data_IF_949349185142
#
_entry.id   IF_949349185142
#
_cell.length_a   1.000
_cell.length_b   1.000
_cell.length_c   1.000
_cell.angle_alpha   90.00
_cell.angle_beta   90.00
_cell.angle_gamma   90.00
#
_symmetry.space_group_name_H-M   'P 1'
#
loop_
_entity.id
_entity.type
_entity.pdbx_description
1 polymer ?
#
# COMPACT_ATOMS: atom_id res chain seq x y z
N UNK A 1 -47.37 -7.39 -12.74
CA UNK A 1 -48.63 -7.58 -12.07
C UNK A 1 -48.29 -6.44 -11.23
N UNK A 2 -49.20 -5.21 -11.20
CA UNK A 2 -48.70 -3.75 -10.62
C UNK A 2 -47.70 -3.14 -10.32
N UNK A 3 -47.81 -2.16 -11.32
CA UNK A 3 -48.27 -0.65 -11.29
C UNK A 3 -47.64 0.57 -10.87
N UNK A 4 -47.46 1.00 -11.77
CA UNK A 4 -46.55 2.66 -11.19
C UNK A 4 -47.73 3.39 -10.56
N UNK A 5 -47.50 4.44 -9.47
CA UNK A 5 -47.74 5.89 -9.76
C UNK A 5 -47.36 6.42 -10.12
N UNK A 6 -46.88 7.75 -10.77
CA UNK A 6 -46.30 8.34 -11.11
C UNK A 6 -46.94 9.50 -10.43
N UNK A 7 -46.34 10.82 -9.81
CA UNK A 7 -46.75 12.48 -10.29
C UNK A 7 -45.72 13.33 -9.23
N UNK A 8 -45.18 14.38 -9.81
CA UNK A 8 -44.90 15.69 -10.00
C UNK A 8 -45.78 16.65 -8.66
N UNK A 9 -44.89 17.36 -7.70
CA UNK A 9 -43.69 18.32 -8.57
C UNK A 9 -44.46 19.27 -7.85
N UNK A 10 -43.97 20.54 -7.94
CA UNK A 10 -43.91 21.99 -7.39
C UNK A 10 -43.39 22.34 -6.43
N UNK A 11 -42.16 23.47 -6.67
CA UNK A 11 -42.92 24.92 -6.74
C UNK A 11 -42.04 25.56 -5.56
N UNK A 12 -41.29 27.20 -5.52
CA UNK A 12 -41.43 27.71 -4.88
C UNK A 12 -39.70 27.89 -3.80
N UNK A 13 -39.52 28.78 -4.80
CA UNK A 13 -38.32 29.99 -4.36
C UNK A 13 -39.19 30.62 -3.17
N UNK A 14 -37.71 31.42 -2.34
CA UNK A 14 -37.89 33.33 -2.20
C UNK A 14 -37.70 32.81 -0.71
N UNK A 15 -37.02 33.72 0.13
CA UNK A 15 -36.03 34.78 -0.29
C UNK A 15 -35.35 35.52 1.09
N UNK A 16 -33.73 35.18 1.17
CA UNK A 16 -33.37 36.49 2.17
C UNK A 16 -33.60 36.97 2.98
N UNK A 17 -32.85 37.13 4.38
CA UNK A 17 -32.16 38.50 4.90
C UNK A 17 -31.42 38.23 5.84
N UNK A 18 -29.88 38.66 6.04
CA UNK A 18 -29.21 39.87 6.36
C UNK A 18 -29.02 39.75 7.59
N UNK A 19 -27.53 40.06 7.77
CA UNK A 19 -26.81 41.33 8.95
C UNK A 19 -27.63 40.82 10.35
N UNK A 20 -26.23 40.14 11.03
CA UNK A 20 -25.40 40.60 11.46
C UNK A 20 -24.78 41.12 12.91
N UNK A 21 -23.71 41.32 13.68
CA UNK A 21 -23.18 41.84 14.27
C UNK A 21 -21.77 41.22 15.23
N UNK A 22 -20.80 42.16 14.73
CA UNK A 22 -19.38 42.11 15.39
C UNK A 22 -19.40 42.34 16.73
N UNK A 23 -18.28 41.94 17.15
CA UNK A 23 -17.69 42.43 18.68
C UNK A 23 -16.42 42.04 18.63
N UNK A 24 -15.43 43.48 18.68
CA UNK A 24 -13.85 43.18 18.51
C UNK A 24 -13.57 42.96 20.20
N UNK A 25 -11.95 43.38 20.10
CA UNK A 25 -11.07 43.48 21.22
C UNK A 25 -10.94 41.72 22.16
N UNK A 26 -9.65 41.59 22.02
CA UNK A 26 -8.49 42.80 22.80
C UNK A 26 -6.87 42.07 22.46
N UNK A 27 -6.30 42.75 22.20
CA UNK A 27 -4.86 41.95 22.52
C UNK A 27 -4.24 41.66 23.49
N UNK A 28 -3.41 40.98 23.76
CA UNK A 28 -2.23 40.67 24.57
C UNK A 28 -1.10 39.71 24.07
N UNK A 29 0.06 40.72 24.52
CA UNK A 29 1.01 40.62 24.24
C UNK A 29 2.09 39.68 24.54
N UNK A 30 2.28 38.71 24.60
CA UNK A 30 3.54 37.77 24.98
C UNK A 30 4.76 36.83 24.56
N UNK A 31 5.65 38.21 24.65
CA UNK A 31 6.93 37.57 24.31
C UNK A 31 7.56 36.68 25.37
N UNK A 32 7.86 35.48 24.32
CA UNK A 32 9.05 34.51 25.09
C UNK A 32 9.52 34.08 24.30
N UNK A 33 11.33 34.91 24.47
CA UNK A 33 11.91 34.16 23.66
C UNK A 33 12.85 33.52 25.07
N UNK A 34 13.02 32.04 24.12
CA UNK A 34 14.03 31.57 25.41
C UNK A 34 14.52 29.73 24.62
N UNK A 35 15.76 29.66 24.11
CA UNK A 35 15.61 28.38 23.96
C UNK A 35 15.62 27.26 22.73
N UNK A 36 16.84 27.81 21.80
CA UNK A 36 16.86 26.53 20.47
C UNK A 36 17.23 25.51 21.00
N UNK A 37 16.89 24.27 20.39
CA UNK A 37 17.35 22.89 20.43
C UNK A 37 16.99 22.24 18.87
N UNK A 38 17.93 23.49 18.17
CA UNK A 38 18.35 22.13 17.01
C UNK A 38 18.11 21.12 17.19
N UNK A 39 17.11 20.40 16.60
CA UNK A 39 16.77 19.21 16.84
C UNK A 39 17.35 18.63 15.23
N UNK A 40 18.72 17.98 15.94
CA UNK A 40 19.73 16.84 15.24
C UNK A 40 18.89 16.05 14.29
N UNK A 41 19.11 15.80 13.15
CA UNK A 41 18.55 15.03 11.77
C UNK A 41 18.66 13.73 12.91
N UNK A 42 17.68 13.41 12.98
CA UNK A 42 17.82 11.69 13.26
C UNK A 42 18.85 10.86 12.45
N UNK A 43 19.67 11.07 13.09
CA UNK A 43 20.77 9.69 12.16
C UNK A 43 20.49 8.74 12.25
N UNK A 44 20.37 8.14 10.78
CA UNK A 44 19.63 6.95 10.32
C UNK A 44 20.50 6.10 11.36
N UNK A 45 19.85 5.39 11.92
CA UNK A 45 20.17 3.60 12.17
C UNK A 45 20.92 3.09 11.33
N UNK A 46 22.25 2.69 11.86
CA UNK A 46 22.77 1.91 11.42
C UNK A 46 21.88 0.48 10.38
N UNK A 47 22.46 0.57 9.39
CA UNK A 47 22.32 -0.76 7.90
C UNK A 47 22.82 -2.15 8.87
N UNK A 48 21.75 -2.40 10.13
CA UNK A 48 21.51 -3.36 10.55
C UNK A 48 20.34 -4.38 9.72
N UNK A 49 20.94 -5.38 8.68
CA UNK A 49 20.11 -5.90 8.41
C UNK A 49 18.75 -5.83 7.91
N UNK A 50 18.42 -5.43 6.99
CA UNK A 50 16.86 -4.78 6.35
C UNK A 50 16.60 -6.23 6.03
N UNK A 51 14.97 -6.57 6.71
CA UNK A 51 14.16 -7.55 6.17
C UNK A 51 13.80 -8.26 5.19
N UNK A 52 14.99 -7.42 3.81
CA UNK A 52 14.13 -8.04 2.86
C UNK A 52 16.06 -7.40 1.61
N UNK A 53 16.92 -7.69 0.85
CA UNK A 53 17.38 -7.36 -0.11
C UNK A 53 17.14 -6.49 -1.18
N UNK A 54 17.86 -5.43 -1.69
CA UNK A 54 17.99 -4.80 -3.16
C UNK A 54 19.00 -5.14 -4.04
N UNK A 55 18.81 -5.93 -5.10
CA UNK A 55 19.50 -6.58 -5.94
C UNK A 55 18.85 -6.76 -7.29
N UNK A 56 19.81 -7.84 -7.86
CA UNK A 56 18.75 -8.72 -9.25
C UNK A 56 18.26 -9.80 -8.94
N UNK A 57 17.52 -9.20 -9.60
CA UNK A 57 15.91 -10.10 -9.63
C UNK A 57 16.67 -11.58 -9.97
N UNK A 58 16.08 -12.76 -9.38
CA UNK A 58 15.43 -14.19 -9.78
C UNK A 58 14.55 -14.60 -10.48
N UNK A 59 13.59 -13.45 -11.09
CA UNK A 59 12.42 -14.03 -11.93
C UNK A 59 13.08 -13.91 -13.59
N UNK A 60 11.66 -14.37 -14.13
CA UNK A 60 11.93 -14.20 -15.24
C UNK A 60 11.01 -12.95 -15.71
N UNK A 61 10.03 -12.88 -15.13
CA UNK A 61 9.16 -11.52 -15.68
C UNK A 61 8.36 -11.17 -14.07
N UNK A 62 8.30 -9.92 -14.05
CA UNK A 62 7.07 -9.53 -13.85
C UNK A 62 5.69 -8.71 -14.29
N UNK A 63 4.38 -9.37 -13.57
CA UNK A 63 3.17 -8.26 -14.14
C UNK A 63 3.25 -7.07 -13.95
N UNK A 64 2.25 -6.34 -14.72
CA UNK A 64 1.68 -4.79 -14.78
C UNK A 64 0.39 -5.21 -14.55
N UNK A 65 -0.22 -5.04 -13.85
CA UNK A 65 -1.60 -5.14 -13.40
C UNK A 65 -2.37 -4.42 -14.44
N UNK A 66 -2.30 -2.95 -14.59
CA UNK A 66 -3.39 -2.22 -15.93
C UNK A 66 -2.92 -3.24 -17.27
N UNK A 67 -1.76 -3.35 -16.89
CA UNK A 67 -1.67 -3.96 -18.46
C UNK A 67 -2.00 -5.54 -18.43
N UNK A 68 -2.01 -6.33 -18.05
CA UNK A 68 -2.49 -7.66 -18.02
C UNK A 68 -4.30 -7.29 -18.26
N UNK A 69 -4.59 -6.74 -17.17
CA UNK A 69 -5.97 -6.07 -17.15
C UNK A 69 -6.81 -5.34 -18.21
N UNK A 70 -5.70 -4.61 -19.36
CA UNK A 70 -6.34 -3.97 -20.40
C UNK A 70 -6.67 -4.88 -21.05
N UNK A 71 -8.37 -4.33 -21.31
CA UNK A 71 -8.92 -4.88 -22.49
C UNK A 71 -9.30 -3.75 -23.67
N UNK A 72 -8.85 -2.86 -23.26
CA UNK A 72 -8.67 -1.81 -25.11
C UNK A 72 -8.05 -0.67 -25.01
N UNK A 73 -6.76 -0.52 -23.91
CA UNK A 73 -6.13 0.62 -23.65
C UNK A 73 -6.37 2.12 -23.68
N UNK A 74 -7.17 2.11 -22.90
CA UNK A 74 -7.92 3.34 -23.13
C UNK A 74 -8.72 3.60 -21.83
N UNK A 75 -10.07 4.78 -21.36
CA UNK A 75 -10.76 4.76 -20.14
C UNK A 75 -11.45 3.38 -19.76
N UNK A 76 -11.05 3.17 -18.83
CA UNK A 76 -11.95 1.78 -18.28
C UNK A 76 -11.22 0.49 -17.89
N UNK A 77 -9.51 0.85 -18.63
CA UNK A 77 -8.58 -0.02 -17.74
C UNK A 77 -8.39 0.13 -16.20
N UNK A 78 -8.28 -1.06 -15.77
CA UNK A 78 -8.21 -1.26 -14.70
C UNK A 78 -6.75 -0.91 -13.84
N UNK A 79 -6.73 -0.62 -12.29
CA UNK A 79 -5.45 -1.01 -11.65
C UNK A 79 -3.93 -0.30 -11.79
N UNK A 80 -4.40 0.89 -12.03
CA UNK A 80 -3.41 2.35 -12.11
C UNK A 80 -3.78 3.61 -11.43
N UNK A 81 -2.88 4.11 -11.27
CA UNK A 81 -3.00 5.67 -10.92
C UNK A 81 -2.94 6.40 -11.61
N UNK A 82 -3.56 7.56 -11.67
CA UNK A 82 -3.37 9.06 -12.25
C UNK A 82 -2.54 10.05 -12.17
N UNK A 83 -1.62 9.50 -11.46
CA UNK A 83 -1.10 10.84 -10.63
C UNK A 83 0.27 9.92 -9.67
N UNK A 84 1.60 10.31 -9.58
CA UNK A 84 2.47 9.89 -9.23
C UNK A 84 2.94 10.13 -8.01
N UNK A 85 2.45 11.11 -6.66
CA UNK A 85 2.21 11.61 -6.16
C UNK A 85 1.55 11.13 -4.15
N UNK A 86 1.56 9.83 -4.45
CA UNK A 86 0.56 8.90 -3.49
C UNK A 86 0.71 8.80 -1.89
N UNK A 87 -0.38 8.93 -1.24
CA UNK A 87 0.16 8.53 0.11
C UNK A 87 -0.90 7.56 0.63
N UNK A 88 -0.35 7.28 1.69
CA UNK A 88 -0.75 5.71 2.16
C UNK A 88 -0.66 5.94 3.74
N UNK A 89 -1.75 5.31 4.48
CA UNK A 89 -2.20 5.16 5.57
C UNK A 89 -2.11 3.56 6.20
N UNK A 90 -1.65 3.58 7.45
CA UNK A 90 -1.85 2.16 7.93
C UNK A 90 -3.30 2.70 9.21
N UNK A 91 -4.11 1.81 8.90
CA UNK A 91 -5.26 1.62 9.85
C UNK A 91 -5.50 0.01 10.73
N UNK A 92 -5.95 0.11 11.66
CA UNK A 92 -5.31 -1.14 12.30
C UNK A 92 -7.04 -1.89 13.01
N UNK A 93 -7.52 -2.79 12.88
CA UNK A 93 -8.32 -3.23 14.06
C UNK A 93 -7.89 -2.98 15.58
N UNK A 94 -9.18 -3.00 16.40
CA UNK A 94 -9.04 -2.18 17.86
C UNK A 94 -8.17 -3.90 18.86
N UNK A 95 -8.05 -5.08 18.28
CA UNK A 95 -6.97 -6.43 18.55
C UNK A 95 -6.01 -6.18 18.37
N UNK A 96 -5.53 -5.36 17.03
CA UNK A 96 -4.67 -5.72 16.67
C UNK A 96 -3.23 -4.98 17.26
N UNK A 97 -1.74 -6.01 17.17
CA UNK A 97 -0.93 -5.48 17.76
C UNK A 97 0.02 -4.02 17.42
N UNK A 98 0.36 -3.34 18.28
CA UNK A 98 1.40 -2.34 18.02
C UNK A 98 2.37 -2.70 16.96
N UNK A 99 2.76 -4.00 17.79
CA UNK A 99 4.14 -4.53 16.93
C UNK A 99 4.16 -4.92 15.35
N UNK A 100 2.17 -5.52 14.78
CA UNK A 100 2.13 -5.80 13.78
C UNK A 100 2.02 -4.09 13.09
N UNK A 101 1.49 -3.30 13.42
CA UNK A 101 1.15 -1.90 13.07
C UNK A 101 2.38 -1.45 12.87
N UNK A 102 3.74 -1.23 13.48
CA UNK A 102 4.94 -0.85 13.30
C UNK A 102 5.93 -1.70 12.06
N UNK A 103 5.58 -3.03 12.38
CA UNK A 103 5.96 -3.84 10.84
C UNK A 103 5.39 -3.35 9.44
N UNK A 104 4.01 -2.77 9.88
CA UNK A 104 3.51 -2.46 8.03
C UNK A 104 4.15 -0.76 8.31
N UNK A 105 4.16 0.14 8.88
CA UNK A 105 4.74 1.24 8.88
C UNK A 105 6.07 1.47 8.37
N UNK A 106 6.79 0.54 8.49
CA UNK A 106 8.25 -0.07 7.87
C UNK A 106 8.03 -0.72 6.76
N UNK A 107 7.15 -1.72 6.02
CA UNK A 107 7.14 -1.58 4.95
C UNK A 107 6.56 -0.60 4.04
N UNK A 108 5.83 0.51 4.36
CA UNK A 108 5.91 1.53 3.67
C UNK A 108 6.90 2.87 3.33
N UNK A 109 7.50 2.32 5.07
CA UNK A 109 8.65 3.52 4.64
C UNK A 109 9.62 2.66 3.41
N UNK A 110 9.90 1.45 3.91
CA UNK A 110 10.60 0.63 2.74
C UNK A 110 10.55 1.00 1.36
N UNK A 111 9.29 0.75 0.77
CA UNK A 111 9.15 1.09 -0.35
C UNK A 111 9.03 2.72 -0.79
N UNK A 112 8.82 3.63 0.42
CA UNK A 112 8.80 5.11 -0.01
C UNK A 112 10.32 5.80 0.05
N UNK A 113 11.81 4.84 0.63
CA UNK A 113 12.71 5.22 0.32
C UNK A 113 12.95 4.08 -0.87
N UNK A 114 12.80 3.14 -1.22
CA UNK A 114 13.03 2.57 -2.73
C UNK A 114 12.71 3.54 -3.63
N UNK A 115 11.69 3.75 -4.17
CA UNK A 115 10.82 4.77 -4.69
C UNK A 115 11.91 5.98 -4.86
N UNK A 116 11.81 6.84 -3.87
CA UNK A 116 12.78 8.12 -3.83
C UNK A 116 14.10 8.10 -4.38
N UNK A 117 15.32 6.89 -3.62
CA UNK A 117 16.11 6.92 -4.79
C UNK A 117 16.12 5.84 -5.87
N UNK A 118 15.38 5.18 -6.53
CA UNK A 118 15.20 4.51 -7.84
C UNK A 118 14.25 5.00 -8.49
N UNK A 119 13.30 5.84 -8.02
CA UNK A 119 12.01 6.22 -9.28
C UNK A 119 11.52 7.29 -8.90
N UNK A 120 12.54 8.65 -8.65
CA UNK A 120 12.21 9.78 -7.48
C UNK A 120 10.46 10.71 -8.54
N UNK A 121 10.17 10.46 -9.54
CA UNK A 121 9.34 10.77 -9.62
C UNK A 121 7.67 10.31 -9.28
N UNK A 122 7.58 8.91 -8.60
CA UNK A 122 6.38 8.32 -7.96
C UNK A 122 7.12 8.78 -6.52
N UNK A 123 6.26 9.19 -5.87
CA UNK A 123 6.39 9.06 -4.39
C UNK A 123 5.10 8.51 -3.54
N UNK A 124 5.76 7.57 -2.31
CA UNK A 124 4.29 7.13 -1.51
C UNK A 124 5.16 7.89 0.22
N UNK A 125 4.08 8.71 0.43
CA UNK A 125 3.68 9.31 1.77
C UNK A 125 2.85 8.97 2.70
N UNK A 126 3.51 8.42 3.77
CA UNK A 126 2.98 8.02 5.14
C UNK A 126 2.31 8.99 5.38
N UNK A 127 1.10 9.07 5.49
CA UNK A 127 0.04 9.90 6.42
C UNK A 127 -0.89 9.72 7.58
N UNK A 128 -0.17 8.39 8.03
CA UNK A 128 -0.68 7.29 9.21
C UNK A 128 -1.04 8.76 10.23
N UNK A 129 -2.40 8.46 10.75
CA UNK A 129 -2.75 9.30 12.23
C UNK A 129 -2.84 10.80 11.70
N UNK A 130 -2.32 11.47 10.60
CA UNK A 130 -3.10 13.04 10.08
C UNK A 130 -4.42 12.80 10.03
N UNK A 131 -5.02 14.00 9.49
CA UNK A 131 -6.31 14.41 9.45
C UNK A 131 -6.32 13.36 7.92
N UNK A 132 -5.30 13.73 6.94
CA UNK A 132 -5.64 13.17 5.61
C UNK A 132 -5.48 11.37 5.70
N UNK A 133 -5.66 10.81 6.84
CA UNK A 133 -5.42 9.18 6.61
C UNK A 133 -6.69 8.54 6.36
N UNK A 134 -8.02 9.49 6.45
CA UNK A 134 -9.05 8.75 5.75
C UNK A 134 -9.08 9.00 4.47
N UNK A 135 -8.17 9.89 3.55
CA UNK A 135 -8.42 10.04 2.32
C UNK A 135 -7.28 9.75 1.58
N UNK A 136 -6.53 8.83 2.34
CA UNK A 136 -4.93 8.17 1.45
C UNK A 136 -5.44 7.67 0.37
N UNK A 137 -4.50 7.86 -0.76
CA UNK A 137 -4.74 7.05 -2.09
C UNK A 137 -4.99 5.56 -1.77
N UNK A 138 -3.70 4.91 -1.01
CA UNK A 138 -3.57 3.38 -0.40
C UNK A 138 -4.17 2.92 1.45
N UNK A 139 -4.86 2.52 1.39
CA UNK A 139 -5.08 2.27 3.03
C UNK A 139 -4.93 0.82 3.27
N UNK A 140 -4.11 0.57 4.24
CA UNK A 140 -3.44 -0.40 4.60
C UNK A 140 -4.49 -0.98 5.73
N UNK A 141 -5.07 -1.68 5.46
CA UNK A 141 -5.99 -2.25 7.03
C UNK A 141 -5.36 -3.63 7.58
N UNK A 142 -4.95 -3.23 8.49
CA UNK A 142 -4.46 -4.37 9.80
C UNK A 142 -5.42 -4.99 10.48
N UNK A 143 -6.22 -6.24 10.25
CA UNK A 143 -7.01 -6.83 10.59
C UNK A 143 -6.42 -8.37 11.11
N UNK A 144 -6.28 -9.08 12.16
CA UNK A 144 -5.29 -9.87 12.74
C UNK A 144 -6.40 -10.89 12.33
N UNK A 145 -7.84 -10.87 12.25
CA UNK A 145 -8.15 -12.13 12.04
C UNK A 145 -9.16 -12.07 10.73
N UNK A 146 -9.26 -11.68 9.84
CA UNK A 146 -9.48 -11.46 8.23
C UNK A 146 -9.19 -12.56 7.70
N UNK A 147 -10.20 -12.96 6.32
CA UNK A 147 -9.82 -13.80 5.20
C UNK A 147 -9.81 -14.98 5.77
N UNK A 148 -10.07 -15.54 7.27
CA UNK A 148 -9.44 -17.56 7.61
C UNK A 148 -8.08 -17.80 6.99
N UNK A 149 -8.38 -19.02 6.52
CA UNK A 149 -6.84 -19.93 6.15
C UNK A 149 -6.48 -19.59 5.02
N UNK A 150 -7.04 -18.57 3.55
CA UNK A 150 -7.03 -18.75 2.60
C UNK A 150 -5.95 -17.71 1.83
N UNK A 151 -5.53 -16.59 2.44
CA UNK A 151 -4.23 -15.42 2.26
C UNK A 151 -3.78 -14.82 3.39
N UNK A 152 -2.76 -14.46 3.31
CA UNK A 152 -2.06 -13.81 4.15
C UNK A 152 -2.04 -12.45 4.34
N UNK A 153 -2.06 -11.84 2.60
CA UNK A 153 -2.42 -10.50 2.56
C UNK A 153 -3.58 -9.91 1.42
N UNK A 154 -4.51 -8.88 1.05
CA UNK A 154 -4.55 -9.11 -0.57
C UNK A 154 -5.02 -7.50 -0.66
N UNK A 155 -4.54 -6.94 -1.75
CA UNK A 155 -5.01 -6.17 -2.05
C UNK A 155 -6.51 -5.86 -3.04
N UNK A 156 -7.13 -5.08 -2.82
CA UNK A 156 -7.87 -5.23 -3.06
C UNK A 156 -8.57 -3.87 -4.16
N UNK A 157 -8.65 -4.41 -5.25
CA UNK A 157 -8.73 -3.41 -6.53
C UNK A 157 -9.88 -2.77 -6.82
N UNK A 158 -10.19 -2.04 -7.16
CA UNK A 158 -11.67 -1.48 -7.51
C UNK A 158 -11.48 -0.88 -9.47
N UNK A 159 -12.44 -0.15 -9.61
CA UNK A 159 -12.69 0.36 -11.05
C UNK A 159 -11.42 0.68 -12.06
N UNK A 160 -10.38 1.14 -10.64
CA UNK A 160 -9.24 1.85 -11.33
C UNK A 160 -8.27 1.63 -10.64
N UNK A 161 -8.01 1.13 -9.48
CA UNK A 161 -7.01 1.48 -8.22
C UNK A 161 -7.46 0.35 -6.93
N UNK A 162 -6.30 -0.44 -7.08
CA UNK A 162 -5.88 -1.39 -5.61
C UNK A 162 -5.60 -0.03 -4.47
N UNK A 163 -6.78 0.75 -4.02
CA UNK A 163 -6.77 1.17 -3.17
C UNK A 163 -6.98 1.02 -1.54
N UNK A 164 -7.15 -0.75 -1.29
CA UNK A 164 -7.24 -1.03 -0.16
C UNK A 164 -6.62 -2.26 -0.17
N UNK A 165 -5.22 -2.51 0.94
CA UNK A 165 -4.76 -3.13 1.03
C UNK A 165 -4.94 -4.47 2.70
N UNK A 166 -5.05 -5.50 2.72
CA UNK A 166 -5.61 -6.06 4.56
C UNK A 166 -4.49 -7.05 4.50
N UNK A 167 -4.48 -7.11 5.46
CA UNK A 167 -3.37 -7.66 5.82
C UNK A 167 -3.81 -8.00 7.30
N UNK A 168 -3.64 -9.54 7.49
CA UNK A 168 -3.64 -10.18 8.80
C UNK A 168 -2.74 -11.05 9.25
N UNK A 169 -2.81 -11.67 10.57
CA UNK A 169 -1.70 -12.11 11.27
C UNK A 169 -2.23 -13.24 11.79
N UNK A 170 -3.71 -13.72 12.34
CA UNK A 170 -3.98 -14.94 13.02
C UNK A 170 -4.39 -15.85 11.95
N UNK A 171 -3.95 -17.19 12.08
CA UNK A 171 -5.01 -18.62 11.83
C UNK A 171 -6.10 -18.60 12.47
N UNK A 172 -6.99 -18.91 11.81
CA UNK A 172 -8.42 -19.90 12.38
C UNK A 172 -7.99 -20.49 13.24
N UNK A 173 -8.88 -20.19 14.74
CA UNK A 173 -8.72 -21.44 15.72
C UNK A 173 -8.82 -22.85 15.20
N UNK A 174 -7.70 -23.87 15.28
CA UNK A 174 -7.66 -24.97 14.83
C UNK A 174 -6.64 -25.31 13.79
N UNK A 175 -6.19 -23.98 13.26
CA UNK A 175 -5.65 -23.88 11.71
C UNK A 175 -4.37 -24.98 11.90
N UNK A 176 -3.87 -24.94 10.95
CA UNK A 176 -2.69 -26.05 10.40
C UNK A 176 -1.20 -25.28 11.07
N UNK A 177 -1.54 -23.72 10.73
CA UNK A 177 -0.67 -22.87 10.25
C UNK A 177 -0.13 -21.95 11.88
N UNK A 178 0.96 -21.62 12.15
CA UNK A 178 1.33 -21.01 13.26
C UNK A 178 0.79 -19.28 12.47
N UNK A 179 0.65 -18.55 13.90
CA UNK A 179 0.31 -16.98 13.70
C UNK A 179 1.24 -16.55 13.15
N UNK A 180 1.60 -14.75 12.65
CA UNK A 180 2.36 -14.47 11.83
C UNK A 180 3.10 -13.28 12.81
N UNK A 181 4.47 -13.82 12.69
CA UNK A 181 5.35 -13.24 13.29
C UNK A 181 5.41 -11.59 12.91
N UNK A 182 5.85 -10.48 13.63
CA UNK A 182 6.13 -9.29 12.44
C UNK A 182 6.87 -9.28 11.36
N UNK A 183 7.99 -10.08 10.93
CA UNK A 183 8.78 -10.16 10.26
C UNK A 183 7.66 -10.86 8.79
N UNK A 184 7.28 -11.70 8.93
CA UNK A 184 6.01 -11.56 8.32
C UNK A 184 4.84 -10.74 7.21
N UNK A 185 4.48 -10.29 8.40
CA UNK A 185 3.51 -8.90 8.65
C UNK A 185 4.26 -7.87 7.73
N UNK A 186 5.70 -7.73 7.83
CA UNK A 186 6.33 -6.63 6.87
C UNK A 186 6.23 -6.72 5.49
N UNK A 187 6.99 -8.25 5.30
CA UNK A 187 7.15 -8.78 4.18
C UNK A 187 5.63 -8.81 3.19
N UNK A 188 4.57 -8.99 4.12
CA UNK A 188 3.10 -9.41 3.17
C UNK A 188 3.05 -7.87 3.09
N UNK A 189 2.95 -6.90 3.83
CA UNK A 189 2.92 -5.79 3.35
C UNK A 189 3.38 -5.26 2.39
N UNK A 190 5.11 -5.33 2.34
CA UNK A 190 5.81 -4.80 1.10
C UNK A 190 5.33 -5.20 -0.15
N UNK A 191 4.23 -7.04 -0.06
CA UNK A 191 4.17 -7.73 -0.85
C UNK A 191 2.90 -6.79 -1.75
N UNK A 192 1.98 -6.83 -0.91
CA UNK A 192 0.55 -6.07 -1.38
C UNK A 192 0.58 -4.82 -1.22
N UNK A 193 1.61 -3.89 -1.12
CA UNK A 193 2.03 -2.90 -1.42
C UNK A 193 2.36 -2.30 -2.89
N UNK A 194 3.12 -3.51 -3.16
CA UNK A 194 3.58 -3.72 -4.87
C UNK A 194 2.56 -4.00 -5.45
N UNK A 195 1.46 -4.68 -4.78
CA UNK A 195 0.10 -4.81 -5.99
C UNK A 195 -0.31 -3.16 -5.83
N UNK A 196 -0.71 -2.77 -4.93
CA UNK A 196 -1.42 -1.24 -4.54
C UNK A 196 -0.37 -0.28 -5.80
N UNK A 197 0.46 -0.47 -5.94
CA UNK A 197 1.31 0.33 -6.95
C UNK A 197 1.02 -0.28 -8.07
N UNK A 198 0.73 -1.26 -8.53
CA UNK A 198 0.13 -1.97 -10.07
C UNK A 198 1.06 -2.92 -10.44
N UNK A 199 2.14 -3.46 -9.80
CA UNK A 199 2.48 -4.58 -10.00
C UNK A 199 1.64 -5.92 -10.24
N UNK A 200 1.56 -6.62 -10.77
CA UNK A 200 1.60 -8.25 -10.41
C UNK A 200 2.37 -9.45 -9.91
N UNK A 201 1.73 -10.47 -10.19
CA UNK A 201 3.41 -11.23 -9.40
C UNK A 201 4.11 -11.66 -10.59
N UNK A 202 5.56 -11.73 -9.91
CA UNK A 202 6.71 -12.36 -10.61
C UNK A 202 6.62 -13.84 -10.74
N UNK A 203 7.72 -14.29 -11.90
CA UNK A 203 7.44 -15.50 -12.29
C UNK A 203 9.06 -16.01 -12.07
N UNK A 204 9.18 -17.11 -11.87
CA UNK A 204 8.42 -18.33 -11.59
C UNK A 204 8.12 -18.29 -10.20
N UNK A 205 6.04 -18.01 -9.95
CA UNK A 205 5.50 -17.74 -8.68
C UNK A 205 6.30 -18.40 -7.46
N UNK A 206 6.65 -19.72 -7.91
CA UNK A 206 6.27 -20.42 -6.50
C UNK A 206 7.88 -20.29 -5.89
N UNK A 207 9.03 -20.21 -6.76
CA UNK A 207 10.66 -20.53 -6.57
C UNK A 207 11.25 -19.23 -6.55
N UNK A 208 10.79 -17.91 -7.29
CA UNK A 208 11.57 -16.76 -7.32
C UNK A 208 11.27 -16.27 -5.68
N UNK A 209 12.40 -15.30 -5.53
CA UNK A 209 13.06 -14.85 -4.06
C UNK A 209 12.30 -13.24 -4.58
N UNK A 210 11.78 -12.63 -5.13
CA UNK A 210 11.43 -11.61 -5.34
C UNK A 210 10.42 -11.42 -4.63
N UNK A 211 10.09 -10.17 -4.32
CA UNK A 211 8.69 -9.64 -3.00
C UNK A 211 7.56 -9.85 -3.80
N UNK A 212 7.40 -9.51 -5.04
CA UNK A 212 6.41 -10.25 -5.52
C UNK A 212 6.09 -11.71 -6.36
N UNK A 213 6.92 -12.86 -5.44
CA UNK A 213 6.70 -13.72 -6.01
C UNK A 213 6.01 -14.64 -4.45
N UNK A 214 6.63 -15.49 -4.69
CA UNK A 214 5.68 -16.82 -3.26
C UNK A 214 6.77 -17.50 -2.87
N UNK A 215 8.47 -17.48 -3.58
CA UNK A 215 9.48 -18.53 -2.98
C UNK A 215 9.92 -17.80 -1.83
N UNK A 216 9.89 -16.91 -1.21
CA UNK A 216 10.12 -16.23 -0.22
C UNK A 216 10.00 -16.87 1.14
N UNK A 217 8.43 -17.39 0.81
CA UNK A 217 7.40 -17.55 1.65
C UNK A 217 7.15 -19.24 2.25
N UNK A 218 7.96 -19.74 1.73
CA UNK A 218 7.89 -21.68 2.30
C UNK A 218 8.11 -21.93 3.79
N UNK A 219 6.65 -22.67 3.49
CA UNK A 219 6.34 -23.51 4.90
C UNK A 219 7.06 -25.11 4.68
N UNK A 220 7.70 -25.61 6.05
CA UNK A 220 8.28 -26.60 5.86
C UNK A 220 7.65 -26.93 7.44
N UNK A 221 7.54 -28.96 7.74
CA UNK A 221 7.39 -29.42 8.55
C UNK A 221 8.53 -30.11 9.89
N UNK A 222 8.98 -29.56 10.48
CA UNK A 222 9.79 -29.67 11.00
C UNK A 222 9.92 -31.49 11.43
N UNK A 223 10.59 -31.83 11.35
CA UNK A 223 10.97 -33.71 11.31
C UNK A 223 10.78 -34.19 12.50
N UNK A 224 11.36 -33.29 14.04
CA UNK A 224 11.30 -33.77 15.17
C UNK A 224 9.56 -33.25 15.37
N UNK A 225 9.41 -32.47 15.40
CA UNK A 225 7.87 -31.70 16.28
C UNK A 225 6.83 -31.84 15.61
N UNK A 226 6.87 -32.46 13.60
CA UNK A 226 5.80 -32.20 13.49
C UNK A 226 4.91 -30.67 13.08
N UNK A 227 5.28 -29.99 13.27
CA UNK A 227 5.14 -28.32 13.80
C UNK A 227 5.41 -28.07 12.06
N UNK A 228 4.56 -27.23 11.85
CA UNK A 228 4.55 -26.23 10.89
C UNK A 228 5.48 -24.71 11.19
N UNK A 229 6.54 -24.55 9.92
CA UNK A 229 7.69 -23.68 10.17
C UNK A 229 7.45 -22.84 9.48
N UNK A 230 7.97 -22.01 9.29
CA UNK A 230 7.83 -20.85 8.41
C UNK A 230 9.41 -20.67 7.96
N UNK A 231 9.87 -21.03 7.10
CA UNK A 231 11.69 -21.25 6.57
C UNK A 231 11.13 -19.81 5.25
N UNK A 232 11.51 -18.82 6.12
CA UNK A 232 11.81 -17.42 5.16
C UNK A 232 12.78 -17.41 4.91
N UNK A 233 13.29 -17.07 3.27
CA UNK A 233 14.21 -16.65 2.68
C UNK A 233 14.42 -15.27 2.55
N UNK A 234 15.08 -14.30 3.01
CA UNK A 234 14.89 -13.33 2.84
C UNK A 234 14.38 -12.51 1.27
N UNK A 235 13.36 -12.07 1.51
CA UNK A 235 12.92 -11.35 -0.53
C UNK A 235 14.08 -10.55 -0.73
N UNK A 236 13.92 -10.34 -2.26
CA UNK A 236 14.47 -9.46 -3.08
C UNK A 236 13.28 -8.68 -3.03
N UNK A 237 14.08 -7.31 -2.75
CA UNK A 237 13.12 -6.25 -3.82
C UNK A 237 13.84 -5.65 -5.07
N UNK A 238 13.74 -6.18 -5.82
CA UNK A 238 14.59 -6.77 -7.09
C UNK A 238 14.57 -5.44 -7.87
N UNK A 239 15.31 -5.28 -9.30
CA UNK A 239 15.23 -4.34 -9.86
C UNK A 239 14.23 -4.81 -10.78
N UNK A 240 13.90 -6.29 -11.14
CA UNK A 240 12.62 -6.17 -11.79
C UNK A 240 10.95 -5.55 -11.28
N UNK A 241 11.04 -5.54 -9.95
CA UNK A 241 10.04 -5.11 -9.50
C UNK A 241 10.40 -3.17 -9.52
N UNK A 242 10.98 -2.99 -9.78
CA UNK A 242 11.03 -1.35 -9.85
C UNK A 242 10.82 -0.83 -11.44
N UNK A 243 11.28 -2.13 -11.78
CA UNK A 243 11.25 -1.74 -13.34
C UNK A 243 9.91 -2.30 -14.20
N UNK A 244 8.78 -3.20 -13.71
CA UNK A 244 7.42 -2.89 -13.37
C UNK A 244 6.58 -1.81 -12.64
N UNK A 245 7.70 -1.29 -11.52
CA UNK A 245 6.57 -0.30 -11.35
C UNK A 245 7.16 1.57 -12.71
N UNK A 246 8.06 1.41 -12.48
CA UNK A 246 8.28 2.44 -14.06
C UNK A 246 7.44 1.69 -15.22
N UNK A 247 7.18 0.49 -15.33
CA UNK A 247 6.47 0.47 -16.69
C UNK A 247 4.80 0.61 -16.23
N UNK A 248 4.75 1.03 -15.20
CA UNK A 248 3.14 1.06 -14.52
C UNK A 248 3.23 2.67 -14.71
N UNK A 249 4.38 3.61 -14.40
CA UNK A 249 4.12 4.68 -13.81
C UNK A 249 5.35 5.55 -15.79
N UNK A 250 5.24 4.86 -16.35
CA UNK A 250 5.84 5.39 -17.88
C UNK A 250 5.40 6.47 -18.28
N UNK A 251 4.13 6.29 -18.53
CA UNK A 251 3.53 8.06 -18.79
C UNK A 251 3.89 9.58 -18.35
N UNK A 252 4.25 9.19 -17.00
CA UNK A 252 4.74 10.07 -16.04
C UNK A 252 6.43 10.26 -16.40
N UNK A 253 6.70 9.33 -16.56
CA UNK A 253 8.67 9.39 -17.40
C UNK A 253 8.87 10.01 -18.67
N UNK A 254 7.91 9.76 -19.01
CA UNK A 254 7.74 9.88 -20.66
C UNK A 254 7.31 11.86 -20.94
N UNK A 255 6.93 12.11 -19.73
CA UNK A 255 6.38 13.75 -19.72
C UNK A 255 4.90 13.60 -19.92
N UNK A 256 3.96 12.50 -20.83
CA UNK A 256 2.63 12.37 -21.28
C UNK A 256 1.49 12.75 -20.06
N UNK A 257 0.67 12.61 -20.26
CA UNK A 257 -0.69 12.46 -19.88
C UNK A 257 -1.24 11.50 -19.16
N UNK A 258 -1.57 11.35 -18.47
CA UNK A 258 -2.02 10.17 -17.25
C UNK A 258 -3.20 9.33 -18.10
N UNK A 259 -1.90 7.74 -18.36
CA UNK A 259 -2.87 6.45 -19.00
C UNK A 259 -2.31 5.41 -18.50
N UNK A 260 -3.26 4.41 -18.50
CA UNK A 260 -2.68 2.96 -17.72
C UNK A 260 -1.60 2.42 -18.94
N UNK A 261 -0.94 1.82 -18.33
CA UNK A 261 0.06 0.94 -19.19
C UNK A 261 -0.09 0.16 -19.95
N UNK A 262 0.23 -0.77 -21.15
CA UNK A 262 -0.37 -1.24 -21.71
C UNK A 262 0.38 -2.30 -22.53
N UNK A 263 1.62 -2.38 -21.34
CA UNK A 263 2.58 -3.26 -21.25
C UNK A 263 2.06 -4.41 -20.43
N UNK A 264 1.94 -5.96 -20.51
CA UNK A 264 1.22 -6.83 -19.29
C UNK A 264 2.39 -7.24 -18.77
N UNK A 265 3.48 -7.18 -19.37
CA UNK A 265 4.42 -7.91 -18.00
C UNK A 265 6.22 -7.12 -19.05
N UNK A 266 7.14 -6.98 -17.97
CA UNK A 266 8.47 -6.57 -17.90
C UNK A 266 9.47 -7.97 -17.78
N UNK A 267 9.96 -8.15 -18.50
CA UNK A 267 11.00 -9.70 -18.48
C UNK A 267 12.52 -9.06 -17.56
N UNK A 268 12.65 -9.66 -16.81
CA UNK A 268 13.79 -9.64 -16.24
C UNK A 268 15.01 -11.13 -16.31
#
# INVERSE_FOLDING_TARGET
>A
MWSAIRRTGSEGAIRQRRLGRTALATVALSALVLGGSLGVPATASAADDAPFITGPSDADLVAVLSGVNNKSGGPGTQFWWNHTNLTVAVTAAPEASPDGVRALRDAVATWSGVLARRLPMVSLVDVTGTSRSRAADIVVHYVPNAGGVAWGGYAICGSQHCSNVIIKSEEPPGGPYPNFDNLRIYRMGLHELGHALGLGHASPLNTSTDIMAYGWANVTVDPLTGNYLYDYRTPILSDCDIAGIAAAFAWALNGEAPHPATVAFVTC
#
